data_IF_308528528703
#
_entry.id   IF_308528528703
#
_cell.length_a   1.000
_cell.length_b   1.000
_cell.length_c   1.000
_cell.angle_alpha   90.00
_cell.angle_beta   90.00
_cell.angle_gamma   90.00
#
_symmetry.space_group_name_H-M   'P 1'
#
loop_
_entity.id
_entity.type
_entity.pdbx_description
1 polymer ?
#
# COMPACT_ATOMS: atom_id res chain seq x y z
N UNK A 1 -24.00 43.53 -20.68
CA UNK A 1 -24.64 44.57 -20.72
C UNK A 1 -25.24 44.69 -18.89
N UNK A 2 -24.60 45.71 -17.92
CA UNK A 2 -24.57 45.89 -16.71
C UNK A 2 -25.93 46.25 -16.19
N UNK A 3 -26.70 45.41 -15.22
CA UNK A 3 -27.60 45.74 -14.93
C UNK A 3 -27.63 46.44 -13.49
N UNK A 4 -27.31 47.33 -13.20
CA UNK A 4 -27.06 48.00 -11.75
C UNK A 4 -28.44 48.77 -11.43
N UNK A 5 -29.61 48.05 -10.73
CA UNK A 5 -30.35 48.93 -9.87
C UNK A 5 -30.01 48.27 -8.44
N UNK A 6 -29.71 49.12 -7.15
CA UNK A 6 -30.74 50.37 -6.70
C UNK A 6 -32.18 50.01 -6.36
N UNK A 7 -31.98 49.57 -5.18
CA UNK A 7 -33.09 49.96 -3.90
C UNK A 7 -32.85 50.12 -2.52
N UNK A 8 -32.06 50.42 -1.81
CA UNK A 8 -33.13 51.48 -0.75
C UNK A 8 -33.48 51.19 0.16
N UNK A 9 -33.69 50.79 1.25
CA UNK A 9 -34.41 51.47 2.27
C UNK A 9 -35.64 51.17 2.93
N UNK A 10 -35.86 50.07 4.07
CA UNK A 10 -37.09 50.16 4.83
C UNK A 10 -36.91 48.79 5.24
N UNK A 11 -36.42 48.75 6.91
CA UNK A 11 -37.28 49.58 8.11
C UNK A 11 -38.27 47.64 8.45
N UNK A 12 -37.51 47.02 9.06
CA UNK A 12 -38.09 46.17 9.94
C UNK A 12 -37.00 44.86 9.93
N UNK A 13 -37.07 45.04 11.43
CA UNK A 13 -36.30 44.01 12.07
C UNK A 13 -36.88 42.32 12.15
N UNK A 14 -36.12 41.49 11.34
CA UNK A 14 -37.11 40.29 11.49
C UNK A 14 -35.77 39.58 12.15
N UNK A 15 -35.81 38.81 13.70
CA UNK A 15 -34.98 38.44 14.48
C UNK A 15 -34.36 37.37 14.00
N UNK A 16 -33.06 37.16 12.94
CA UNK A 16 -32.17 36.31 12.56
C UNK A 16 -31.59 35.48 13.65
N UNK A 17 -32.39 34.42 14.08
CA UNK A 17 -32.24 33.08 14.72
C UNK A 17 -31.84 32.47 13.43
N UNK A 18 -30.93 32.19 12.67
CA UNK A 18 -30.18 31.43 11.79
C UNK A 18 -28.97 32.38 11.32
N UNK A 19 -28.01 32.47 11.96
CA UNK A 19 -26.61 33.12 11.61
C UNK A 19 -25.91 31.41 10.80
N UNK A 20 -25.93 31.00 9.84
CA UNK A 20 -25.14 29.86 9.55
C UNK A 20 -24.02 29.86 10.35
N UNK A 21 -23.80 28.57 10.11
CA UNK A 21 -22.11 28.16 11.17
C UNK A 21 -20.80 29.06 9.78
N UNK A 22 -20.01 30.39 10.43
CA UNK A 22 -18.99 30.54 9.55
C UNK A 22 -18.37 29.33 9.55
N UNK A 23 -18.31 28.60 8.45
CA UNK A 23 -17.26 27.57 8.00
C UNK A 23 -16.08 28.49 8.22
N UNK A 24 -14.76 28.17 8.73
CA UNK A 24 -13.57 28.81 8.63
C UNK A 24 -13.03 28.49 7.15
N UNK A 25 -13.04 29.81 6.34
CA UNK A 25 -12.44 29.68 5.26
C UNK A 25 -11.12 29.19 4.96
N UNK A 26 -10.97 28.13 4.11
CA UNK A 26 -9.58 27.37 4.02
C UNK A 26 -8.53 28.01 3.55
N UNK A 27 -8.39 29.08 4.19
CA UNK A 27 -7.05 30.24 4.12
C UNK A 27 -5.88 30.06 5.62
N UNK A 28 -5.39 28.99 5.82
CA UNK A 28 -4.47 29.08 6.85
C UNK A 28 -4.10 28.07 6.98
N UNK A 29 -2.70 27.68 5.76
CA UNK A 29 -1.99 26.18 5.73
C UNK A 29 -0.58 26.51 6.79
N UNK A 30 -0.50 27.49 7.88
CA UNK A 30 0.42 27.15 8.94
C UNK A 30 -0.31 28.56 9.87
N UNK A 31 -1.55 27.62 10.85
CA UNK A 31 -1.66 28.65 12.13
C UNK A 31 -1.57 27.50 13.14
N UNK A 32 0.02 28.00 13.87
CA UNK A 32 0.46 27.40 14.76
C UNK A 32 -1.08 27.65 16.43
N UNK A 33 -1.91 27.18 16.23
CA UNK A 33 -3.35 27.14 17.30
C UNK A 33 -3.46 26.41 18.45
N UNK A 34 -2.62 26.85 19.59
CA UNK A 34 -2.46 26.51 20.35
C UNK A 34 -3.71 25.46 21.49
N UNK A 35 -5.10 26.17 20.74
CA UNK A 35 -6.19 25.31 21.45
C UNK A 35 -6.70 24.66 20.70
N UNK A 36 -6.08 23.43 20.11
CA UNK A 36 -6.24 22.06 19.69
C UNK A 36 -6.14 21.08 20.54
N UNK A 37 -6.84 20.10 20.95
CA UNK A 37 -6.22 19.31 21.75
C UNK A 37 -5.54 18.44 20.83
N UNK A 38 -3.98 18.60 21.01
CA UNK A 38 -3.04 17.35 20.10
C UNK A 38 -3.58 16.35 20.12
N UNK A 39 -3.75 15.80 18.76
CA UNK A 39 -4.37 14.79 18.35
C UNK A 39 -4.85 13.75 18.97
N UNK A 40 -6.09 13.30 19.33
CA UNK A 40 -6.32 11.87 19.16
C UNK A 40 -5.84 11.31 18.36
N UNK A 41 -4.87 10.13 19.09
CA UNK A 41 -4.37 9.13 18.21
C UNK A 41 -5.04 7.99 17.80
N UNK A 42 -5.79 7.95 16.26
CA UNK A 42 -5.90 7.45 15.74
C UNK A 42 -5.14 6.58 14.97
N UNK A 43 -4.75 4.50 15.07
CA UNK A 43 -4.21 3.95 14.53
C UNK A 43 -3.99 4.12 12.80
N UNK A 44 -5.18 4.41 12.71
CA UNK A 44 -5.10 5.25 10.97
C UNK A 44 -5.36 6.81 10.63
N UNK A 45 -4.01 6.75 10.64
CA UNK A 45 -4.08 8.64 10.85
C UNK A 45 -5.17 8.91 9.96
N UNK A 46 -6.35 10.08 10.36
CA UNK A 46 -7.79 10.67 9.65
C UNK A 46 -7.96 11.07 8.52
N UNK A 47 -8.77 11.98 8.47
CA UNK A 47 -9.18 11.96 7.06
C UNK A 47 -8.40 13.04 6.20
N UNK A 48 -7.45 12.57 5.38
CA UNK A 48 -6.68 13.45 4.19
C UNK A 48 -5.02 13.14 5.21
N UNK A 49 -4.72 12.00 5.91
CA UNK A 49 -3.25 11.68 6.59
C UNK A 49 -2.15 12.30 5.17
N UNK A 50 -1.17 12.65 5.47
CA UNK A 50 -0.14 13.09 4.36
C UNK A 50 1.00 13.54 5.30
N UNK A 51 1.50 12.66 6.30
CA UNK A 51 2.46 12.10 6.92
C UNK A 51 3.23 12.44 5.87
N UNK A 52 4.45 13.69 6.69
CA UNK A 52 5.82 13.71 5.41
C UNK A 52 6.37 12.71 5.23
N UNK A 53 6.49 11.55 6.08
CA UNK A 53 7.57 10.48 6.23
C UNK A 53 6.92 9.35 4.94
N UNK A 54 5.80 9.21 4.71
CA UNK A 54 5.03 8.13 3.96
C UNK A 54 6.35 7.69 3.33
N UNK A 55 7.00 7.95 1.88
CA UNK A 55 8.08 7.17 1.63
C UNK A 55 8.79 6.23 2.53
N UNK A 56 9.02 6.90 3.17
CA UNK A 56 10.11 5.41 4.23
C UNK A 56 8.71 5.02 5.38
N UNK A 57 7.86 5.17 5.53
CA UNK A 57 7.24 3.74 6.12
C UNK A 57 6.66 3.13 5.29
N UNK A 58 6.13 3.62 3.85
CA UNK A 58 5.84 2.21 3.11
C UNK A 58 7.15 1.66 2.86
N UNK A 59 8.39 1.93 2.49
CA UNK A 59 9.48 1.54 2.60
C UNK A 59 9.36 0.35 3.53
N UNK A 60 9.64 0.64 4.56
CA UNK A 60 9.89 -0.41 5.63
C UNK A 60 8.93 -1.23 5.61
N UNK A 61 7.45 -0.74 5.53
CA UNK A 61 6.52 -2.00 5.87
C UNK A 61 6.46 -2.79 4.57
N UNK A 62 6.70 -2.23 3.25
CA UNK A 62 7.17 -3.12 2.16
C UNK A 62 8.56 -4.09 2.27
N UNK A 63 9.37 -3.98 2.88
CA UNK A 63 10.95 -3.97 3.48
C UNK A 63 10.35 -5.75 4.32
N UNK A 64 8.95 -4.90 5.75
CA UNK A 64 8.64 -6.41 6.17
C UNK A 64 7.93 -7.88 5.34
N UNK A 65 6.97 -6.90 4.63
CA UNK A 65 6.36 -7.92 4.00
C UNK A 65 6.71 -8.76 2.79
N UNK A 66 7.95 -7.74 2.06
CA UNK A 66 8.69 -8.93 1.24
C UNK A 66 9.23 -9.87 2.15
N UNK A 67 9.96 -9.56 3.19
CA UNK A 67 10.99 -10.54 3.82
C UNK A 67 10.30 -11.10 4.43
N UNK A 68 8.78 -11.47 4.92
CA UNK A 68 8.08 -12.27 5.05
C UNK A 68 7.53 -13.34 4.01
N UNK A 69 7.28 -12.82 3.25
CA UNK A 69 6.93 -13.23 2.29
C UNK A 69 8.01 -14.63 1.49
N UNK A 70 9.18 -14.08 1.45
CA UNK A 70 10.88 -14.66 1.44
C UNK A 70 11.13 -16.03 1.91
N UNK A 71 11.00 -15.62 3.59
CA UNK A 71 11.14 -16.93 4.63
C UNK A 71 9.84 -17.70 4.29
N UNK A 72 8.54 -17.25 4.75
CA UNK A 72 7.61 -18.49 4.23
C UNK A 72 7.65 -19.10 3.10
N UNK A 73 7.68 -18.40 2.12
CA UNK A 73 8.01 -18.72 0.49
C UNK A 73 9.00 -20.10 0.28
N UNK A 74 10.45 -19.79 0.92
CA UNK A 74 11.53 -20.30 0.86
C UNK A 74 11.02 -21.74 1.55
N UNK A 75 10.48 -21.85 3.36
CA UNK A 75 10.13 -22.89 4.28
C UNK A 75 9.23 -23.57 3.45
N UNK A 76 7.69 -23.32 2.37
CA UNK A 76 7.06 -23.79 2.00
C UNK A 76 7.51 -24.52 0.38
N UNK A 77 8.85 -24.19 -0.20
CA UNK A 77 9.54 -24.56 -1.64
C UNK A 77 9.91 -26.18 -0.86
N UNK A 78 10.49 -26.10 0.47
CA UNK A 78 11.63 -26.83 0.90
C UNK A 78 10.57 -27.93 1.71
N UNK A 79 9.30 -28.15 1.90
CA UNK A 79 8.23 -28.82 2.75
C UNK A 79 7.33 -29.39 1.67
N UNK A 80 7.27 -28.79 0.84
CA UNK A 80 6.99 -29.74 -0.86
C UNK A 80 7.50 -31.38 -1.15
N UNK A 81 6.93 -32.04 -1.35
CA UNK A 81 6.96 -33.12 -1.28
C UNK A 81 6.34 -33.48 -2.69
N UNK A 82 6.76 -34.29 -3.54
CA UNK A 82 6.07 -35.11 -4.90
C UNK A 82 6.48 -36.16 -4.69
N UNK A 83 5.28 -37.41 -5.30
CA UNK A 83 5.81 -38.77 -5.45
C UNK A 83 6.17 -39.06 -6.61
N UNK A 84 5.53 -37.60 -7.74
CA UNK A 84 6.15 -38.23 -8.90
C UNK A 84 6.71 -36.79 -10.05
N UNK A 85 8.28 -36.81 -9.92
CA UNK A 85 8.56 -35.75 -10.79
C UNK A 85 7.76 -35.43 -12.02
N UNK A 86 7.73 -33.80 -12.74
CA UNK A 86 7.05 -33.62 -14.10
C UNK A 86 8.76 -34.58 -15.43
N UNK A 87 7.58 -34.63 -16.25
CA UNK A 87 8.51 -34.67 -17.66
C UNK A 87 9.29 -33.59 -18.04
N UNK A 88 10.86 -33.77 -18.59
CA UNK A 88 11.70 -32.51 -18.73
C UNK A 88 10.94 -31.78 -19.96
N UNK A 89 10.12 -32.24 -20.73
CA UNK A 89 9.41 -30.86 -22.00
C UNK A 89 8.39 -30.11 -21.17
N UNK A 90 7.93 -30.24 -20.14
CA UNK A 90 7.10 -29.38 -19.47
C UNK A 90 7.26 -28.47 -19.18
N UNK A 91 6.69 -27.20 -19.39
CA UNK A 91 6.36 -25.67 -18.66
C UNK A 91 5.76 -26.02 -17.39
N UNK A 92 5.81 -26.11 -16.16
CA UNK A 92 5.65 -25.63 -14.93
C UNK A 92 6.35 -24.56 -14.05
N UNK A 93 5.50 -23.31 -13.41
CA UNK A 93 6.01 -22.02 -12.71
C UNK A 93 6.78 -22.80 -11.53
N UNK A 94 6.55 -23.84 -10.98
CA UNK A 94 7.35 -24.27 -9.48
C UNK A 94 8.16 -24.79 -9.76
N UNK A 95 8.82 -25.35 -10.99
CA UNK A 95 10.21 -25.43 -11.12
C UNK A 95 11.14 -24.80 -10.97
N UNK A 96 10.93 -23.12 -10.72
CA UNK A 96 11.97 -22.82 -10.24
C UNK A 96 12.51 -22.42 -8.74
N UNK A 97 10.98 -22.99 -8.38
CA UNK A 97 11.28 -22.87 -6.74
C UNK A 97 11.14 -24.14 -6.24
N UNK A 98 10.32 -24.97 -6.34
CA UNK A 98 10.47 -26.35 -5.53
C UNK A 98 11.94 -26.90 -5.17
N UNK A 99 12.04 -27.34 -3.94
CA UNK A 99 13.29 -27.90 -3.70
C UNK A 99 13.98 -29.42 -4.93
N UNK A 100 12.65 -30.10 -4.77
CA UNK A 100 12.89 -31.68 -5.32
C UNK A 100 13.15 -31.19 -6.89
N UNK A 101 12.31 -30.54 -7.07
CA UNK A 101 12.45 -30.27 -9.32
C UNK A 101 13.84 -30.19 -9.18
N UNK A 102 14.18 -28.98 -8.45
CA UNK A 102 15.79 -28.36 -8.81
C UNK A 102 16.56 -29.27 -8.97
N UNK A 103 16.82 -29.83 -7.77
CA UNK A 103 18.02 -31.32 -7.22
C UNK A 103 17.79 -32.29 -7.74
N UNK A 104 16.48 -32.93 -8.60
CA UNK A 104 16.14 -33.75 -9.96
C UNK A 104 16.72 -33.09 -10.91
N UNK A 105 16.62 -32.18 -11.80
CA UNK A 105 16.56 -31.76 -13.02
C UNK A 105 18.34 -31.62 -12.98
N UNK A 106 18.84 -31.20 -11.95
CA UNK A 106 20.59 -30.86 -11.24
C UNK A 106 20.84 -32.05 -12.02
N UNK A 107 20.23 -33.25 -10.89
CA UNK A 107 21.13 -34.32 -10.89
C UNK A 107 20.69 -35.23 -12.56
N UNK A 108 19.89 -34.65 -13.21
CA UNK A 108 19.61 -35.32 -14.50
C UNK A 108 20.90 -35.02 -15.31
N UNK A 109 21.18 -33.35 -15.44
CA UNK A 109 21.62 -32.76 -16.06
C UNK A 109 23.49 -33.23 -15.30
N UNK A 110 23.75 -33.43 -14.56
CA UNK A 110 25.30 -33.79 -14.43
C UNK A 110 25.33 -35.38 -14.72
N UNK A 111 24.40 -36.43 -14.61
CA UNK A 111 24.35 -37.67 -15.36
C UNK A 111 24.47 -37.50 -16.99
N UNK A 112 23.68 -36.74 -17.60
CA UNK A 112 23.72 -36.45 -19.04
C UNK A 112 25.33 -36.16 -19.49
N UNK A 113 25.55 -35.04 -18.66
CA UNK A 113 27.36 -34.56 -18.99
C UNK A 113 28.75 -35.54 -18.44
N UNK A 114 27.96 -36.58 -17.84
CA UNK A 114 29.36 -37.80 -17.76
C UNK A 114 28.65 -38.65 -18.85
N UNK A 115 27.88 -39.19 -19.52
CA UNK A 115 27.71 -39.92 -20.03
C UNK A 115 28.08 -39.13 -21.58
N UNK A 116 27.89 -38.08 -21.83
CA UNK A 116 28.58 -36.91 -23.10
C UNK A 116 30.16 -36.57 -23.41
N UNK A 117 30.61 -37.29 -21.75
CA UNK A 117 32.43 -37.14 -21.57
C UNK A 117 32.94 -38.99 -22.18
N UNK A 118 31.92 -39.86 -21.92
CA UNK A 118 32.59 -40.68 -22.68
C UNK A 118 32.40 -41.37 -23.74
#
# INVERSE_FOLDING_TARGET
MRATQLLRSGGGKIPYALQPPQLPSATTANAHNPQLPKARLVAAGGWYGQPQNWKQNTAIMGGIIFGVCMVLGSISADREHRDRMPEPNRFFPSRYWSREIREHEAALKAQAAREGSS
#
